data_IF_075861391820
#
_entry.id   IF_075861391820
#
_cell.length_a   1.000
_cell.length_b   1.000
_cell.length_c   1.000
_cell.angle_alpha   90.00
_cell.angle_beta   90.00
_cell.angle_gamma   90.00
#
_symmetry.space_group_name_H-M   'P 1'
#
loop_
_entity.id
_entity.type
_entity.pdbx_description
1 polymer ?
#
# COMPACT_ATOMS: atom_id res chain seq x y z
N UNK A 1 19.52 11.33 8.91
CA UNK A 1 20.28 11.79 7.96
C UNK A 1 18.97 13.21 7.86
N UNK A 2 19.23 14.49 7.67
CA UNK A 2 19.13 15.84 7.88
C UNK A 2 18.17 15.69 6.34
N UNK A 3 16.84 15.05 5.97
CA UNK A 3 16.14 15.75 5.02
C UNK A 3 16.87 17.47 4.77
N UNK A 4 17.52 17.46 3.60
CA UNK A 4 17.31 18.95 3.03
C UNK A 4 16.29 19.88 3.14
N UNK A 5 16.68 20.72 3.78
CA UNK A 5 15.50 21.76 4.14
C UNK A 5 15.27 22.41 2.91
N UNK A 6 14.97 21.73 1.35
CA UNK A 6 14.04 22.54 0.36
C UNK A 6 13.57 23.69 1.22
N UNK A 7 13.51 25.15 0.85
CA UNK A 7 12.56 25.94 1.49
C UNK A 7 11.69 26.36 0.82
N UNK A 8 10.48 25.17 0.80
CA UNK A 8 9.31 25.17 0.52
C UNK A 8 8.34 26.74 1.34
N UNK A 9 7.40 27.14 0.22
CA UNK A 9 6.69 27.89 0.84
C UNK A 9 5.24 27.74 1.09
N UNK A 10 4.35 27.92 2.69
CA UNK A 10 3.54 27.23 2.33
C UNK A 10 2.67 28.50 2.23
N UNK A 11 1.35 28.11 1.15
CA UNK A 11 0.41 29.41 0.93
C UNK A 11 -0.32 29.39 2.12
N UNK A 12 0.11 29.68 2.89
CA UNK A 12 -1.20 30.34 4.09
C UNK A 12 -2.15 31.37 3.96
N UNK A 13 -1.95 32.09 2.74
CA UNK A 13 -3.21 32.61 1.81
C UNK A 13 -4.51 32.20 1.73
N UNK A 14 -4.33 30.85 1.46
CA UNK A 14 -5.16 29.68 0.75
C UNK A 14 -5.29 29.38 1.73
N UNK A 15 -4.86 28.53 3.03
CA UNK A 15 -4.86 27.40 3.59
C UNK A 15 -5.75 27.64 4.60
N UNK A 16 -6.77 27.70 4.94
CA UNK A 16 -8.01 28.24 5.52
C UNK A 16 -9.34 27.22 5.45
N UNK A 17 -10.20 27.77 6.43
CA UNK A 17 -11.68 26.70 6.68
C UNK A 17 -11.08 25.49 7.12
N UNK A 18 -12.05 24.46 6.17
CA UNK A 18 -12.10 22.99 6.39
C UNK A 18 -10.36 22.39 5.54
N UNK A 19 -9.34 23.43 5.36
CA UNK A 19 -8.18 22.75 4.93
C UNK A 19 -7.10 23.50 5.74
N UNK A 20 -7.45 24.26 6.67
CA UNK A 20 -6.53 24.23 8.06
C UNK A 20 -7.31 23.56 8.78
N UNK A 21 -8.44 23.17 9.44
CA UNK A 21 -8.51 22.38 9.90
C UNK A 21 -8.28 20.71 9.62
N UNK A 22 -7.88 20.33 8.45
CA UNK A 22 -7.52 18.93 8.29
C UNK A 22 -6.36 19.25 8.15
N UNK A 23 -5.60 19.98 7.66
CA UNK A 23 -3.90 20.05 8.65
C UNK A 23 -3.92 19.91 9.80
N UNK A 24 -4.28 20.56 10.59
CA UNK A 24 -4.40 20.38 11.77
C UNK A 24 -4.51 19.20 12.51
N UNK A 25 -5.84 18.88 12.24
CA UNK A 25 -6.22 17.23 12.50
C UNK A 25 -4.95 16.30 12.02
N UNK A 26 -4.78 16.23 10.94
CA UNK A 26 -3.46 15.57 10.53
C UNK A 26 -2.14 15.44 11.11
N UNK A 27 -1.80 16.78 11.84
CA UNK A 27 -0.42 17.36 12.33
C UNK A 27 -0.29 16.93 13.80
N UNK A 28 -1.62 17.07 14.36
CA UNK A 28 -1.83 16.55 15.57
C UNK A 28 -2.06 14.83 15.96
N UNK A 29 -2.74 14.16 15.07
CA UNK A 29 -2.32 12.66 15.10
C UNK A 29 -0.71 12.29 14.81
N UNK A 30 0.22 12.91 13.85
CA UNK A 30 1.62 13.16 13.89
C UNK A 30 2.32 13.71 14.74
N UNK A 31 2.17 14.57 15.59
CA UNK A 31 2.49 14.50 17.00
C UNK A 31 2.17 13.28 17.78
N UNK A 32 1.88 12.36 17.54
CA UNK A 32 1.16 11.61 18.75
C UNK A 32 0.39 11.86 19.42
N UNK A 33 -0.91 12.37 18.89
CA UNK A 33 -2.36 12.62 19.54
C UNK A 33 -2.99 11.71 19.66
N UNK A 34 -4.08 11.05 20.51
CA UNK A 34 -4.74 10.19 20.45
C UNK A 34 -5.87 10.38 20.37
N UNK A 35 -7.26 9.65 20.22
CA UNK A 35 -8.55 9.95 20.33
C UNK A 35 -8.89 11.10 19.54
N UNK A 36 -8.15 11.58 18.42
CA UNK A 36 -8.25 12.57 17.44
C UNK A 36 -9.39 12.49 16.94
N UNK A 37 -10.68 13.79 17.19
CA UNK A 37 -11.98 13.86 16.53
C UNK A 37 -11.91 15.20 16.30
N UNK A 38 -12.85 14.91 14.93
CA UNK A 38 -12.71 16.24 14.42
C UNK A 38 -14.31 16.07 14.84
N UNK A 39 -14.95 17.88 15.11
CA UNK A 39 -16.31 18.30 15.45
C UNK A 39 -16.62 18.97 14.22
N UNK A 40 -17.47 18.44 13.58
CA UNK A 40 -18.28 19.60 12.59
C UNK A 40 -19.18 19.81 13.45
N UNK A 41 -19.56 21.13 13.16
CA UNK A 41 -20.30 22.35 13.51
C UNK A 41 -21.56 22.07 12.66
N UNK A 42 -22.88 22.14 13.32
CA UNK A 42 -24.06 21.73 12.62
C UNK A 42 -24.23 22.51 11.34
N UNK A 43 -24.39 22.40 9.93
CA UNK A 43 -24.89 22.94 8.91
C UNK A 43 -26.19 23.85 9.07
N UNK A 44 -25.78 25.22 8.94
CA UNK A 44 -27.11 26.45 9.88
C UNK A 44 -25.82 27.55 9.82
N UNK A 45 -26.18 28.88 9.44
CA UNK A 45 -25.90 29.98 9.74
C UNK A 45 -26.29 30.91 10.83
N UNK A 46 -26.20 29.92 11.84
CA UNK A 46 -26.75 30.31 13.70
C UNK A 46 -26.22 29.40 14.58
N UNK A 47 -26.04 28.13 14.15
CA UNK A 47 -25.78 26.96 15.61
C UNK A 47 -24.42 28.14 15.71
N UNK A 48 -24.31 28.32 17.48
CA UNK A 48 -22.77 28.41 18.12
C UNK A 48 -22.01 27.49 18.30
N UNK A 49 -20.96 27.51 17.01
CA UNK A 49 -20.33 26.16 17.15
C UNK A 49 -19.18 26.95 18.38
N UNK A 50 -19.14 25.95 19.53
CA UNK A 50 -18.64 26.09 20.67
C UNK A 50 -17.29 25.71 21.06
N UNK A 51 -16.64 26.81 20.02
CA UNK A 51 -14.96 27.23 20.33
C UNK A 51 -14.33 26.02 20.36
N UNK A 52 -14.72 24.48 19.48
CA UNK A 52 -13.88 23.28 19.37
C UNK A 52 -13.85 22.49 17.92
N UNK A 53 -13.23 22.57 17.19
CA UNK A 53 -13.28 22.29 15.48
C UNK A 53 -12.56 20.71 16.31
N UNK A 54 -11.33 20.74 16.83
CA UNK A 54 -10.49 19.20 17.22
C UNK A 54 -10.42 18.70 18.30
N UNK A 55 -10.51 17.83 18.67
CA UNK A 55 -10.45 17.46 20.15
C UNK A 55 -9.15 16.40 19.96
N UNK A 56 -8.37 16.74 20.99
CA UNK A 56 -7.41 15.70 20.98
C UNK A 56 -6.48 15.32 22.24
N UNK A 57 -5.87 14.14 22.91
CA UNK A 57 -5.95 13.79 23.62
C UNK A 57 -3.99 13.77 23.07
N UNK A 58 -3.28 13.76 24.40
CA UNK A 58 -1.79 13.40 24.61
C UNK A 58 -1.39 12.95 25.77
N UNK A 59 -0.51 11.43 25.44
CA UNK A 59 -0.19 10.71 26.40
C UNK A 59 1.15 11.31 27.16
N UNK A 60 1.45 11.69 28.52
CA UNK A 60 2.69 11.93 28.96
C UNK A 60 2.57 10.69 30.33
N UNK A 61 4.15 10.11 30.16
CA UNK A 61 4.76 9.07 31.15
C UNK A 61 5.03 10.07 32.13
N UNK A 62 4.35 9.21 33.31
CA UNK A 62 5.09 10.00 34.74
C UNK A 62 6.12 9.14 35.37
N UNK A 63 7.11 9.69 36.43
CA UNK A 63 7.68 8.94 36.55
C UNK A 63 7.79 7.94 37.13
N UNK A 64 6.68 7.70 37.95
CA UNK A 64 6.11 6.56 38.67
C UNK A 64 6.05 5.31 37.76
N UNK A 65 6.01 5.56 36.27
CA UNK A 65 5.39 4.53 35.33
C UNK A 65 3.99 4.84 34.70
N UNK A 66 3.07 5.42 35.49
CA UNK A 66 1.84 5.71 35.26
C UNK A 66 1.69 6.66 33.87
N UNK A 67 0.32 6.94 33.16
CA UNK A 67 0.10 7.67 31.49
C UNK A 67 -0.65 8.83 32.28
N UNK A 68 0.01 10.35 32.13
CA UNK A 68 -0.97 11.25 32.47
C UNK A 68 -1.50 11.42 30.78
N UNK A 69 -2.98 11.86 31.16
CA UNK A 69 -3.64 11.82 29.80
C UNK A 69 -3.93 13.36 29.87
N UNK A 70 -3.81 14.29 28.67
CA UNK A 70 -3.66 15.50 29.17
C UNK A 70 -5.13 16.05 27.36
N UNK A 71 -6.27 16.86 27.97
CA UNK A 71 -6.42 16.78 26.70
C UNK A 71 -6.73 18.81 26.29
N UNK A 72 -6.61 18.34 25.33
CA UNK A 72 -7.06 19.64 24.24
C UNK A 72 -7.24 19.64 23.18
N UNK A 73 -8.68 21.04 23.10
CA UNK A 73 -9.20 21.50 22.27
C UNK A 73 -8.37 22.45 21.56
N UNK A 74 -9.11 22.41 20.11
CA UNK A 74 -8.25 23.02 18.77
C UNK A 74 -9.37 23.81 18.47
N UNK A 75 -9.38 25.17 18.32
CA UNK A 75 -9.98 26.53 17.38
C UNK A 75 -9.74 26.41 16.55
N UNK A 76 -10.02 26.60 15.50
CA UNK A 76 -9.27 26.70 13.90
C UNK A 76 -9.77 28.02 13.65
N UNK A 77 -9.11 29.41 13.17
CA UNK A 77 -9.04 30.59 13.01
C UNK A 77 -8.39 30.88 11.85
N UNK A 78 -8.72 30.75 11.01
CA UNK A 78 -8.86 31.03 9.19
C UNK A 78 -8.95 32.50 9.02
N UNK A 79 -8.09 33.60 9.12
CA UNK A 79 -7.83 34.85 8.76
C UNK A 79 -6.98 35.19 7.23
N UNK A 80 -7.55 36.46 6.44
CA UNK A 80 -6.77 37.42 5.91
C UNK A 80 -5.61 37.92 6.89
N UNK A 81 -5.96 38.52 7.83
CA UNK A 81 -5.57 39.28 8.45
C UNK A 81 -5.00 39.00 9.71
N UNK A 82 -4.31 39.62 10.64
CA UNK A 82 -4.02 39.30 12.01
C UNK A 82 -5.33 39.11 13.04
N UNK A 83 -5.29 37.81 13.99
CA UNK A 83 -6.47 37.62 14.91
C UNK A 83 -6.81 38.52 16.26
N UNK A 84 -7.51 38.91 16.06
CA UNK A 84 -8.14 40.10 17.24
C UNK A 84 -8.46 39.33 18.68
N UNK A 85 -8.30 40.15 19.72
CA UNK A 85 -8.73 39.54 20.92
C UNK A 85 -10.12 39.08 21.15
N UNK A 86 -11.38 39.36 19.94
CA UNK A 86 -12.89 39.11 20.53
C UNK A 86 -12.62 37.91 19.67
N UNK A 87 -12.30 37.22 18.42
CA UNK A 87 -12.24 35.71 18.21
C UNK A 87 -11.35 34.98 19.10
N UNK A 88 -10.27 35.21 19.89
CA UNK A 88 -9.78 34.25 20.81
C UNK A 88 -10.61 34.35 22.53
N UNK A 89 -11.15 35.24 22.67
CA UNK A 89 -12.70 35.17 23.94
C UNK A 89 -13.47 34.36 24.20
N UNK A 90 -14.07 34.38 22.97
CA UNK A 90 -15.24 33.27 22.66
C UNK A 90 -14.39 31.84 23.02
N UNK A 91 -13.45 31.30 22.36
CA UNK A 91 -12.88 30.35 22.66
C UNK A 91 -12.28 29.81 23.83
N UNK A 92 -11.31 30.95 24.58
CA UNK A 92 -11.05 31.03 25.93
C UNK A 92 -12.31 30.14 27.09
N UNK A 93 -13.64 31.37 26.45
CA UNK A 93 -14.04 31.24 27.45
C UNK A 93 -15.16 30.38 27.51
N UNK A 94 -15.29 29.47 26.56
CA UNK A 94 -15.72 28.21 25.96
C UNK A 94 -15.30 26.96 26.85
N UNK A 95 -13.78 27.21 26.72
CA UNK A 95 -12.87 26.20 27.03
C UNK A 95 -12.76 26.27 28.39
N UNK A 96 -12.78 27.16 29.15
CA UNK A 96 -12.94 27.45 30.87
C UNK A 96 -14.07 27.21 31.02
N UNK A 97 -15.27 27.14 30.39
CA UNK A 97 -16.58 26.69 31.36
C UNK A 97 -16.38 25.12 31.52
N UNK A 98 -15.52 24.46 30.57
CA UNK A 98 -15.28 22.61 30.66
C UNK A 98 -14.20 22.39 31.89
N UNK A 99 -14.49 21.38 32.74
CA UNK A 99 -13.35 21.06 34.11
C UNK A 99 -11.97 20.47 33.55
N UNK A 100 -12.83 19.28 32.54
CA UNK A 100 -12.24 18.57 31.59
C UNK A 100 -11.00 19.05 30.61
N UNK A 101 -10.77 20.48 30.50
CA UNK A 101 -9.64 20.50 29.22
C UNK A 101 -9.09 21.14 29.88
N UNK A 102 -7.74 20.71 29.96
CA UNK A 102 -6.34 21.12 30.11
C UNK A 102 -5.26 22.16 29.44
N UNK A 103 -5.65 22.17 27.91
CA UNK A 103 -4.86 22.78 27.21
C UNK A 103 -6.13 23.17 26.55
N UNK A 104 -6.50 24.96 25.89
CA UNK A 104 -6.96 25.26 24.74
C UNK A 104 -5.46 25.72 23.63
N UNK A 105 -5.64 25.12 22.16
CA UNK A 105 -5.14 25.60 21.42
C UNK A 105 -5.82 26.97 20.69
N UNK A 106 -5.69 27.79 20.33
CA UNK A 106 -6.52 28.56 18.95
C UNK A 106 -5.33 28.63 18.06
N UNK A 107 -5.29 28.06 17.20
CA UNK A 107 -4.66 28.09 15.89
C UNK A 107 -5.05 29.00 14.50
N UNK A 108 -4.04 29.47 13.92
CA UNK A 108 -4.56 30.50 12.59
C UNK A 108 -3.43 30.43 11.62
N UNK A 109 -3.83 30.85 10.62
CA UNK A 109 -2.76 30.63 9.34
C UNK A 109 -2.60 32.40 9.19
N UNK A 110 -2.64 32.73 10.22
CA UNK A 110 -2.03 34.31 10.31
C UNK A 110 -1.20 34.90 11.85
N UNK A 111 -1.04 35.90 12.39
CA UNK A 111 -0.35 36.39 12.96
C UNK A 111 -1.38 36.83 14.19
N UNK A 112 -1.21 36.97 15.48
CA UNK A 112 -1.86 37.17 16.35
C UNK A 112 -1.51 38.78 16.88
N UNK A 113 -2.25 39.89 16.96
CA UNK A 113 -1.91 41.42 17.00
C UNK A 113 -1.79 41.33 18.79
N UNK A 114 -0.58 42.04 18.95
CA UNK A 114 -0.24 42.27 20.39
C UNK A 114 -1.60 42.48 21.56
N UNK A 115 -1.91 43.20 21.24
CA UNK A 115 -3.25 43.13 22.34
C UNK A 115 -4.21 41.71 22.26
N UNK A 116 -4.35 40.91 21.47
CA UNK A 116 -4.27 39.43 21.81
C UNK A 116 -3.95 38.91 22.53
N UNK A 117 -2.28 38.88 22.33
CA UNK A 117 -1.25 38.26 23.07
C UNK A 117 -0.77 38.40 24.64
N UNK A 118 -1.31 39.87 24.76
CA UNK A 118 -1.43 40.80 26.11
C UNK A 118 -2.34 40.01 26.98
N UNK A 119 -4.08 40.29 26.17
CA UNK A 119 -5.03 39.64 26.88
C UNK A 119 -4.93 38.05 27.04
N UNK A 120 -4.47 37.58 26.32
CA UNK A 120 -4.02 36.18 26.63
C UNK A 120 -2.96 35.74 27.98
N UNK A 121 -1.79 36.65 28.22
CA UNK A 121 -1.23 36.13 29.55
C UNK A 121 -1.81 37.15 30.23
N UNK A 122 -2.73 38.24 30.59
CA UNK A 122 -3.40 38.52 31.80
C UNK A 122 -4.24 37.52 32.03
N UNK A 123 -5.31 37.13 30.91
CA UNK A 123 -6.16 35.89 31.11
C UNK A 123 -5.53 34.69 31.93
N UNK A 124 -4.46 34.31 31.77
CA UNK A 124 -3.74 32.75 31.92
C UNK A 124 -3.21 33.64 33.68
N UNK A 125 -2.91 34.84 33.64
CA UNK A 125 -2.47 34.79 35.12
C UNK A 125 -2.85 35.15 36.26
N UNK A 126 -4.67 34.35 35.84
CA UNK A 126 -6.28 33.95 36.93
C UNK A 126 -6.28 32.94 36.68
N UNK A 127 -5.98 32.22 35.72
CA UNK A 127 -6.66 31.22 35.29
C UNK A 127 -6.03 30.12 35.24
N UNK A 128 -5.79 29.14 36.03
CA UNK A 128 -5.14 27.72 35.53
C UNK A 128 -5.42 27.20 34.75
N UNK A 129 -6.34 26.94 34.23
CA UNK A 129 -7.22 26.06 33.50
C UNK A 129 -8.17 26.54 32.66
N UNK A 130 -8.74 26.54 30.91
CA UNK A 130 -7.30 25.82 30.74
C UNK A 130 -6.11 26.46 30.48
N UNK A 131 -4.87 25.84 30.04
CA UNK A 131 -3.55 26.64 29.36
C UNK A 131 -4.00 26.69 28.22
N UNK A 132 -3.73 28.08 27.84
CA UNK A 132 -4.30 28.57 26.88
C UNK A 132 -2.94 29.07 25.66
N UNK A 133 -2.86 28.50 24.05
CA UNK A 133 -1.71 28.24 23.59
C UNK A 133 -1.97 29.24 22.16
N UNK A 134 -1.50 29.82 21.77
CA UNK A 134 -1.89 30.17 20.40
C UNK A 134 -0.92 30.45 19.36
N UNK A 135 -1.49 29.52 18.58
CA UNK A 135 -0.80 29.24 17.40
C UNK A 135 -0.71 29.96 16.07
N UNK A 136 0.10 30.62 15.82
CA UNK A 136 0.38 31.42 14.30
C UNK A 136 0.85 30.96 12.90
N UNK A 137 1.19 31.58 12.04
CA UNK A 137 1.73 31.11 10.82
C UNK A 137 2.62 30.49 11.46
N UNK A 138 3.78 31.15 12.06
CA UNK A 138 5.17 30.53 12.16
C UNK A 138 5.42 29.42 12.91
N UNK A 139 4.66 29.06 14.11
CA UNK A 139 4.34 27.89 14.85
C UNK A 139 3.58 26.71 13.91
N UNK A 140 2.64 27.12 13.35
CA UNK A 140 2.33 26.39 12.06
C UNK A 140 3.24 25.96 10.87
N UNK A 141 3.89 26.60 10.32
CA UNK A 141 5.11 26.83 9.49
C UNK A 141 6.07 25.42 10.04
N UNK A 142 6.56 25.73 11.44
CA UNK A 142 7.32 24.76 11.75
C UNK A 142 6.73 22.96 11.90
N UNK A 143 5.30 23.28 12.25
CA UNK A 143 5.00 22.00 12.66
C UNK A 143 4.58 21.09 11.00
N UNK A 144 4.27 22.00 9.90
CA UNK A 144 4.28 21.76 8.65
C UNK A 144 5.71 20.87 8.01
N UNK A 145 6.75 22.08 8.40
CA UNK A 145 8.35 21.14 7.91
C UNK A 145 8.51 20.08 9.05
N UNK A 146 8.44 20.21 9.76
CA UNK A 146 8.60 18.73 11.14
C UNK A 146 7.71 17.70 10.39
N UNK A 147 6.39 17.96 9.51
CA UNK A 147 5.47 17.01 9.12
C UNK A 147 5.45 16.90 7.84
N UNK A 148 6.21 16.98 6.75
CA UNK A 148 6.26 17.43 5.58
C UNK A 148 5.47 16.30 4.43
N UNK A 149 5.47 15.11 4.60
CA UNK A 149 4.41 14.10 3.59
C UNK A 149 2.87 14.39 4.55
N UNK A 150 2.71 14.37 5.85
CA UNK A 150 1.78 14.82 5.83
C UNK A 150 1.00 16.42 5.37
N UNK A 151 1.81 16.84 5.41
CA UNK A 151 1.49 18.16 5.24
C UNK A 151 1.40 18.39 3.25
N UNK A 152 1.99 18.06 2.66
CA UNK A 152 1.87 17.59 1.02
C UNK A 152 0.68 16.75 1.41
N UNK A 153 -0.12 16.15 1.52
CA UNK A 153 -1.50 15.53 1.50
C UNK A 153 -2.39 16.55 1.40
N UNK A 154 -2.46 17.78 2.92
CA UNK A 154 -3.23 18.18 2.98
C UNK A 154 -3.32 19.53 1.86
N UNK A 155 -2.38 20.07 1.45
CA UNK A 155 -1.62 21.15 0.69
C UNK A 155 -0.45 20.62 -0.26
N UNK A 156 -0.95 20.17 -1.52
CA UNK A 156 -0.41 19.57 -2.40
C UNK A 156 0.91 20.47 -3.05
N UNK A 157 0.37 21.75 -2.70
CA UNK A 157 1.32 22.53 -3.29
C UNK A 157 2.65 23.05 -2.46
N UNK A 158 2.77 22.18 -1.62
CA UNK A 158 4.00 22.43 -0.64
C UNK A 158 5.00 21.78 -1.33
N UNK A 159 4.69 20.26 -1.93
CA UNK A 159 5.65 19.52 -1.91
C UNK A 159 5.09 18.37 -3.21
N UNK A 160 6.00 18.80 -4.62
CA UNK A 160 4.61 18.21 -5.35
C UNK A 160 6.17 17.27 -6.32
N UNK A 161 5.61 16.52 -6.86
CA UNK A 161 6.32 15.61 -8.14
C UNK A 161 7.50 14.81 -7.41
N UNK A 162 9.03 14.92 -7.95
CA UNK A 162 10.05 13.86 -7.67
C UNK A 162 10.37 14.13 -5.99
N UNK A 163 9.98 15.27 -5.75
CA UNK A 163 10.21 15.49 -3.91
C UNK A 163 9.58 15.22 -2.69
N UNK A 164 8.15 14.68 -3.15
CA UNK A 164 7.33 14.22 -2.37
C UNK A 164 7.01 12.84 -2.60
N UNK A 165 7.66 12.14 -3.59
CA UNK A 165 7.66 10.85 -3.79
C UNK A 165 9.34 10.29 -2.98
N UNK A 166 10.15 10.73 -3.28
CA UNK A 166 11.35 10.99 -2.66
C UNK A 166 11.52 10.56 -1.16
N UNK A 167 10.20 11.61 -0.81
CA UNK A 167 10.10 11.95 0.75
C UNK A 167 8.78 10.71 1.56
N UNK A 168 8.05 10.17 0.88
CA UNK A 168 7.20 8.79 0.95
C UNK A 168 8.02 7.36 0.40
N UNK A 169 9.47 7.41 -0.30
CA UNK A 169 10.20 6.75 -0.10
C UNK A 169 10.96 6.27 0.85
N UNK A 170 11.45 7.57 1.50
CA UNK A 170 12.30 7.38 2.45
C UNK A 170 11.31 7.48 3.94
N UNK A 171 10.37 7.67 3.74
CA UNK A 171 9.46 7.41 5.05
C UNK A 171 9.00 5.37 5.04
N UNK A 172 8.75 5.03 4.11
CA UNK A 172 8.12 3.96 3.85
C UNK A 172 9.57 3.12 3.95
N UNK A 173 10.92 3.64 3.60
CA UNK A 173 12.22 2.54 3.79
C UNK A 173 12.42 3.34 5.25
N UNK A 174 12.68 3.91 6.23
CA UNK A 174 12.91 4.12 7.14
C UNK A 174 12.14 4.02 8.60
N UNK A 175 10.38 3.75 8.35
CA UNK A 175 9.72 3.95 9.14
C UNK A 175 8.10 2.93 8.94
N UNK A 176 8.97 2.20 7.86
CA UNK A 176 7.48 1.57 7.49
C UNK A 176 5.89 2.19 6.85
N UNK A 177 6.13 3.35 6.76
CA UNK A 177 4.85 4.08 7.12
C UNK A 177 5.08 4.15 5.15
N UNK A 178 3.61 3.45 4.88
CA UNK A 178 3.19 3.26 3.17
C UNK A 178 2.49 4.62 2.80
N UNK A 179 2.53 4.64 1.30
CA UNK A 179 1.61 6.05 0.69
C UNK A 179 0.09 5.53 0.33
N UNK A 180 -0.34 6.36 1.07
CA UNK A 180 -2.17 5.96 1.00
C UNK A 180 -2.82 6.04 -0.49
N UNK A 181 -3.67 6.04 -0.66
CA UNK A 181 -5.02 5.71 -1.96
C UNK A 181 -4.47 6.63 -3.12
N UNK A 182 -4.39 8.48 -2.45
CA UNK A 182 -4.25 9.46 -3.24
C UNK A 182 -3.03 9.73 -3.32
N UNK A 183 -2.08 9.04 -2.62
CA UNK A 183 -0.57 9.30 -3.01
C UNK A 183 -0.59 8.13 -4.71
N UNK A 184 -1.02 7.35 -4.51
CA UNK A 184 -1.25 6.09 -5.14
C UNK A 184 -1.57 6.83 -6.82
N UNK A 185 -2.70 7.47 -6.51
CA UNK A 185 -3.94 7.87 -7.52
C UNK A 185 -2.83 9.09 -8.19
N UNK A 186 -2.42 10.07 -7.24
CA UNK A 186 -1.42 11.33 -7.69
C UNK A 186 -0.39 10.84 -8.78
N UNK A 187 0.46 9.56 -8.20
CA UNK A 187 1.58 9.37 -8.75
C UNK A 187 0.97 8.60 -10.40
N UNK A 188 -0.14 8.23 -10.20
CA UNK A 188 -0.21 6.93 -11.31
C UNK A 188 -0.55 8.05 -12.06
N UNK A 189 -1.46 8.84 -11.90
CA UNK A 189 -1.78 10.11 -12.83
C UNK A 189 -0.54 10.99 -13.42
N UNK A 190 0.71 10.64 -12.73
CA UNK A 190 2.16 11.88 -12.69
C UNK A 190 3.44 10.66 -13.26
N UNK A 191 3.13 9.93 -13.93
CA UNK A 191 4.44 8.70 -13.66
C UNK A 191 5.09 8.73 -14.15
N UNK A 192 5.78 9.85 -14.93
CA UNK A 192 7.06 10.80 -15.44
C UNK A 192 8.16 11.07 -14.06
N UNK A 193 7.25 11.12 -12.77
CA UNK A 193 8.28 10.91 -11.45
C UNK A 193 8.63 10.22 -11.25
N UNK A 194 7.99 8.94 -11.55
CA UNK A 194 8.18 7.24 -10.83
C UNK A 194 9.06 6.90 -11.65
N UNK A 195 10.87 7.00 -11.45
CA UNK A 195 11.76 6.55 -12.19
C UNK A 195 12.61 5.58 -11.60
N UNK A 196 12.74 5.35 -10.63
CA UNK A 196 13.37 3.89 -9.96
C UNK A 196 12.56 2.97 -9.43
N UNK A 197 13.10 1.86 -9.52
CA UNK A 197 12.57 0.70 -8.76
C UNK A 197 12.18 0.57 -7.55
N UNK A 198 13.25 1.37 -6.87
CA UNK A 198 12.85 1.51 -5.41
C UNK A 198 11.68 2.05 -5.31
N UNK A 199 11.00 3.21 -6.21
CA UNK A 199 9.75 4.07 -5.62
C UNK A 199 8.83 2.71 -6.15
N UNK A 200 9.19 2.34 -7.07
CA UNK A 200 8.36 1.44 -8.09
C UNK A 200 7.56 0.44 -6.75
N UNK A 201 9.13 -0.08 -5.82
CA UNK A 201 8.95 -1.01 -5.04
C UNK A 201 8.03 -0.73 -3.61
N UNK A 202 7.94 0.72 -3.20
CA UNK A 202 7.13 1.73 -2.82
C UNK A 202 5.84 1.65 -2.73
N UNK A 203 5.90 1.78 -4.04
CA UNK A 203 3.98 2.43 -4.48
C UNK A 203 3.68 1.13 -5.08
N UNK A 204 4.20 0.02 -5.00
CA UNK A 204 3.24 -1.34 -5.48
C UNK A 204 3.04 -2.50 -4.24
N UNK A 205 3.77 -2.26 -3.14
CA UNK A 205 3.32 -2.66 -1.43
C UNK A 205 2.46 -1.82 -1.20
N UNK A 206 2.51 -0.74 -1.07
CA UNK A 206 1.02 0.11 -0.90
C UNK A 206 -0.36 -0.55 -1.70
N UNK A 207 -0.10 -0.80 -2.91
CA UNK A 207 -0.89 -0.86 -3.93
C UNK A 207 -2.12 -2.29 -3.72
N UNK A 208 -0.49 -3.20 -3.18
CA UNK A 208 -0.56 -4.83 -2.36
C UNK A 208 -1.86 -4.99 -1.19
N UNK A 209 -1.41 -3.75 -0.65
CA UNK A 209 -2.14 -3.21 0.54
C UNK A 209 -3.51 -2.93 0.86
N UNK A 210 -3.49 -1.57 0.08
CA UNK A 210 -4.97 -1.05 -0.35
C UNK A 210 -6.09 -1.49 -1.32
N UNK A 211 -5.14 -2.32 -2.42
CA UNK A 211 -6.37 -2.77 -3.68
C UNK A 211 -5.60 -3.53 -4.06
N UNK A 212 -5.65 -3.39 -5.23
CA UNK A 212 -5.47 -4.44 -6.46
C UNK A 212 -4.45 -3.95 -7.05
N UNK A 213 -3.40 -4.96 -7.84
CA UNK A 213 -2.40 -4.73 -8.23
C UNK A 213 -2.44 -4.77 -10.09
N UNK A 214 -3.86 -5.15 -10.30
CA UNK A 214 -4.54 -4.59 -11.72
C UNK A 214 -5.11 -3.12 -12.11
N UNK A 215 -5.25 -2.32 -10.53
CA UNK A 215 -5.50 -0.79 -11.26
C UNK A 215 -4.54 -0.02 -11.23
N UNK A 216 -3.57 -0.40 -10.95
CA UNK A 216 -2.05 0.40 -10.97
C UNK A 216 -0.63 -0.97 -11.13
N UNK A 217 -0.48 -1.76 -12.42
CA UNK A 217 0.37 -1.86 -12.50
C UNK A 217 1.83 -1.28 -12.53
N UNK A 218 2.57 -0.95 -11.17
CA UNK A 218 3.54 0.26 -11.40
C UNK A 218 4.85 -0.58 -11.87
N UNK A 219 4.77 -1.66 -11.79
CA UNK A 219 6.21 -2.63 -12.69
C UNK A 219 6.58 -1.90 -13.63
N UNK A 220 5.05 -2.21 -14.50
CA UNK A 220 4.93 -1.79 -16.02
C UNK A 220 5.72 -0.54 -16.50
N UNK A 221 5.44 0.55 -15.50
CA UNK A 221 5.97 1.71 -15.90
C UNK A 221 7.11 1.94 -15.90
N UNK A 222 8.09 0.98 -15.46
CA UNK A 222 9.53 1.42 -15.44
C UNK A 222 10.10 0.88 -16.67
N UNK A 223 11.35 1.19 -17.09
CA UNK A 223 12.03 0.87 -18.36
C UNK A 223 12.60 -0.18 -18.12
N UNK A 224 12.93 -1.11 -19.07
CA UNK A 224 13.47 -2.45 -19.55
C UNK A 224 15.09 -2.21 -18.67
N UNK A 225 15.48 -1.37 -18.99
CA UNK A 225 16.75 -1.12 -18.46
C UNK A 225 17.05 -0.94 -16.80
N UNK A 226 15.94 -1.26 -15.64
CA UNK A 226 15.77 -1.30 -14.67
C UNK A 226 15.48 -2.81 -14.10
N UNK A 227 15.41 -3.14 -14.74
CA UNK A 227 15.13 -5.04 -14.39
C UNK A 227 16.10 -5.65 -13.60
N UNK A 228 17.51 -5.12 -13.77
CA UNK A 228 18.20 -5.49 -12.52
C UNK A 228 17.82 -4.86 -10.87
N UNK A 229 17.32 -3.63 -11.18
CA UNK A 229 17.54 -2.90 -9.72
C UNK A 229 15.82 -3.03 -9.24
N UNK A 230 15.07 -4.07 -9.63
CA UNK A 230 14.03 -4.17 -9.72
C UNK A 230 13.93 -5.81 -8.71
N UNK A 231 14.87 -6.33 -9.67
CA UNK A 231 15.18 -7.32 -9.45
C UNK A 231 15.63 -7.55 -7.82
N UNK A 232 16.86 -6.68 -7.98
CA UNK A 232 17.59 -6.53 -6.26
C UNK A 232 16.40 -5.81 -5.36
N UNK A 233 15.56 -4.65 -5.77
CA UNK A 233 14.79 -4.26 -4.77
C UNK A 233 13.44 -5.34 -4.41
N UNK A 234 13.33 -6.46 -5.43
CA UNK A 234 12.31 -7.67 -4.76
C UNK A 234 13.17 -8.10 -3.82
N UNK A 235 14.23 -8.77 -4.17
CA UNK A 235 15.19 -9.89 -3.52
C UNK A 235 15.68 -9.35 -2.30
N UNK A 236 16.07 -7.96 -1.78
CA UNK A 236 16.99 -7.29 -0.98
C UNK A 236 16.23 -6.70 -0.32
N UNK A 237 16.05 -5.27 -1.02
CA UNK A 237 15.14 -3.95 -1.20
C UNK A 237 14.16 -3.63 0.13
N UNK A 238 13.09 -4.72 -0.40
CA UNK A 238 11.79 -4.69 0.64
C UNK A 238 12.10 -5.37 1.54
N UNK A 239 12.51 -6.28 1.63
CA UNK A 239 13.32 -7.48 2.39
C UNK A 239 13.78 -7.02 3.95
N UNK A 240 14.74 -6.31 3.52
CA UNK A 240 15.48 -5.36 4.05
C UNK A 240 14.35 -4.20 4.81
N UNK A 241 13.52 -3.22 3.87
CA UNK A 241 12.46 -2.43 5.31
C UNK A 241 11.76 -3.36 5.83
N UNK A 242 11.44 -4.16 5.59
CA UNK A 242 10.74 -5.12 6.32
C UNK A 242 11.54 -5.38 7.49
N UNK A 243 12.32 -6.33 7.41
CA UNK A 243 13.33 -6.49 8.86
C UNK A 243 13.74 -5.49 9.64
N UNK A 244 14.00 -4.12 9.04
CA UNK A 244 14.51 -3.31 9.54
C UNK A 244 13.04 -2.25 10.36
N UNK A 245 11.96 -2.07 10.16
CA UNK A 245 11.12 -1.65 10.48
C UNK A 245 9.96 -2.46 10.97
N UNK A 246 9.47 -3.74 11.11
CA UNK A 246 9.33 -4.61 11.89
C UNK A 246 7.45 -4.28 10.98
N UNK A 247 6.81 -3.28 10.86
CA UNK A 247 5.65 -2.78 10.29
C UNK A 247 5.06 -3.65 9.27
N UNK A 248 5.95 -3.77 8.03
CA UNK A 248 5.41 -4.38 6.88
C UNK A 248 5.29 -5.81 7.14
N UNK A 249 4.05 -6.50 6.42
CA UNK A 249 3.65 -7.71 6.89
C UNK A 249 4.19 -8.05 5.65
N UNK A 250 4.33 -9.45 6.19
CA UNK A 250 5.39 -10.64 5.82
C UNK A 250 4.85 -11.33 4.30
N UNK A 251 3.50 -11.27 4.08
CA UNK A 251 2.70 -11.94 2.97
C UNK A 251 3.03 -10.86 2.61
N UNK A 252 2.51 -9.64 2.43
CA UNK A 252 2.31 -8.42 1.22
C UNK A 252 3.56 -8.12 0.84
N UNK A 253 4.92 -8.42 1.63
CA UNK A 253 6.35 -8.14 1.10
C UNK A 253 6.27 -9.04 0.16
N UNK A 254 5.99 -10.47 0.33
CA UNK A 254 5.97 -11.39 -0.51
C UNK A 254 5.47 -11.44 -1.45
N UNK A 255 4.30 -11.17 -1.41
CA UNK A 255 3.73 -10.57 -2.65
C UNK A 255 4.17 -9.95 -3.75
N UNK A 256 4.60 -8.33 -3.15
CA UNK A 256 5.00 -7.56 -3.70
C UNK A 256 6.49 -7.75 -4.18
N UNK A 257 7.43 -8.65 -3.96
CA UNK A 257 8.90 -8.75 -4.26
C UNK A 257 8.31 -10.17 -5.51
N UNK A 258 7.20 -11.27 -5.08
CA UNK A 258 7.16 -11.95 -6.30
C UNK A 258 6.67 -11.31 -7.42
N UNK A 259 5.55 -10.06 -7.68
CA UNK A 259 5.30 -9.27 -8.49
C UNK A 259 6.16 -8.74 -9.26
N UNK A 260 6.98 -7.97 -8.61
CA UNK A 260 8.44 -7.27 -9.25
C UNK A 260 9.13 -8.07 -10.10
N UNK A 261 9.62 -9.58 -9.48
CA UNK A 261 9.55 -10.74 -10.15
C UNK A 261 9.71 -11.15 -11.18
N UNK A 262 8.38 -11.31 -11.45
CA UNK A 262 7.59 -11.53 -12.50
C UNK A 262 7.77 -10.76 -14.04
N UNK A 263 7.83 -9.34 -13.24
CA UNK A 263 8.34 -8.08 -14.31
C UNK A 263 9.40 -8.05 -14.85
N UNK A 264 10.55 -8.51 -13.81
CA UNK A 264 11.70 -8.25 -14.48
C UNK A 264 12.88 -9.99 -15.17
N UNK A 265 11.76 -11.07 -14.36
CA UNK A 265 12.05 -12.48 -14.94
C UNK A 265 12.35 -12.21 -16.68
N UNK A 266 11.58 -12.06 -17.58
CA UNK A 266 11.52 -11.90 -18.63
C UNK A 266 13.07 -11.23 -19.41
N UNK A 267 13.27 -10.24 -18.83
CA UNK A 267 13.80 -9.44 -19.34
C UNK A 267 15.73 -9.54 -18.35
N UNK A 268 15.80 -10.58 -18.00
CA UNK A 268 17.05 -10.40 -17.90
C UNK A 268 17.27 -12.20 -17.81
N UNK A 269 18.72 -12.41 -18.23
CA UNK A 269 19.31 -13.71 -18.88
C UNK A 269 19.35 -14.27 -17.27
N UNK A 270 18.90 -15.78 -17.71
CA UNK A 270 18.45 -17.05 -16.27
C UNK A 270 19.95 -17.49 -15.65
N UNK A 271 20.82 -17.06 -16.54
CA UNK A 271 22.29 -17.60 -15.57
C UNK A 271 22.47 -16.43 -14.56
N UNK A 272 22.24 -15.02 -14.75
CA UNK A 272 22.16 -13.90 -14.37
C UNK A 272 21.23 -14.24 -12.85
N UNK A 273 19.83 -14.48 -13.54
CA UNK A 273 18.68 -14.87 -12.20
C UNK A 273 19.00 -15.64 -11.20
N UNK A 274 19.92 -16.96 -11.65
CA UNK A 274 20.09 -17.71 -10.86
C UNK A 274 21.50 -17.12 -9.88
N UNK A 275 22.33 -16.34 -9.99
CA UNK A 275 23.33 -15.98 -9.05
C UNK A 275 22.81 -15.20 -8.27
N UNK A 276 22.32 -14.36 -8.53
CA UNK A 276 20.83 -12.96 -8.05
C UNK A 276 20.14 -13.83 -6.83
N UNK A 277 19.68 -14.95 -7.31
CA UNK A 277 18.86 -15.83 -6.31
C UNK A 277 19.42 -16.87 -5.45
N UNK A 278 20.62 -16.87 -5.72
CA UNK A 278 21.65 -17.69 -4.71
C UNK A 278 22.32 -16.76 -3.63
N UNK A 279 22.92 -15.69 -4.44
CA UNK A 279 23.70 -14.31 -3.64
C UNK A 279 22.85 -13.23 -3.85
N UNK A 280 22.08 -12.59 -3.08
CA UNK A 280 21.33 -11.60 -3.99
C UNK A 280 22.19 -10.29 -3.37
N UNK A 281 23.00 -10.02 -2.61
CA UNK A 281 23.88 -9.04 -1.44
C UNK A 281 24.80 -8.93 -2.16
N UNK A 282 25.74 -9.65 -3.18
CA UNK A 282 26.72 -9.45 -3.88
C UNK A 282 26.61 -8.23 -4.83
N UNK A 283 25.03 -7.59 -5.11
CA UNK A 283 24.29 -7.07 -5.87
C UNK A 283 24.72 -5.30 -5.26
N UNK A 284 24.86 -5.42 -3.90
CA UNK A 284 24.59 -4.58 -3.06
C UNK A 284 26.29 -3.55 -2.66
N UNK A 285 25.84 -2.27 -2.95
CA UNK A 285 27.27 -1.41 -2.79
C UNK A 285 27.40 -1.61 -0.75
N UNK A 286 28.56 -1.75 -0.85
CA UNK A 286 29.03 -1.85 1.46
C UNK A 286 29.35 -3.41 1.66
N UNK A 287 29.13 -3.36 2.97
CA UNK A 287 30.00 -3.94 3.98
C UNK A 287 29.02 -5.53 4.35
N UNK A 288 28.30 -6.06 2.72
CA UNK A 288 27.14 -6.98 2.56
C UNK A 288 27.95 -8.56 3.10
N UNK A 289 29.14 -8.82 3.23
CA UNK A 289 29.97 -9.81 3.42
C UNK A 289 29.61 -10.14 5.24
N UNK A 290 28.78 -9.96 5.82
CA UNK A 290 28.05 -10.31 7.01
C UNK A 290 26.73 -11.11 7.04
N UNK A 291 26.38 -10.80 5.72
CA UNK A 291 24.71 -11.19 5.89
C UNK A 291 24.94 -12.49 4.61
N UNK A 292 25.91 -12.25 3.62
CA UNK A 292 26.32 -13.85 2.82
C UNK A 292 26.78 -14.65 3.52
N UNK A 293 27.42 -14.63 4.87
CA UNK A 293 27.46 -15.41 5.62
C UNK A 293 25.99 -16.27 6.41
N UNK A 294 24.97 -15.71 6.22
CA UNK A 294 23.42 -16.39 6.41
C UNK A 294 22.49 -15.96 5.25
N UNK A 295 23.10 -16.50 3.76
CA UNK A 295 22.50 -16.86 2.78
C UNK A 295 21.32 -18.03 2.56
N UNK A 296 21.81 -19.09 3.73
CA UNK A 296 20.77 -20.01 3.92
C UNK A 296 19.72 -19.80 4.15
N UNK A 297 19.68 -19.25 5.48
CA UNK A 297 18.47 -18.31 6.21
C UNK A 297 17.60 -17.32 5.59
N UNK A 298 18.16 -16.55 4.35
CA UNK A 298 17.47 -15.87 3.60
C UNK A 298 16.69 -16.53 2.81
N UNK A 299 17.52 -17.44 1.84
CA UNK A 299 16.76 -18.19 0.96
C UNK A 299 15.35 -19.32 1.87
N UNK A 300 15.62 -19.71 2.88
CA UNK A 300 14.57 -20.71 3.38
C UNK A 300 12.94 -19.42 3.92
N UNK A 301 13.75 -18.29 4.78
CA UNK A 301 13.06 -17.69 5.34
C UNK A 301 12.14 -16.96 3.98
N UNK A 302 12.73 -16.00 3.30
CA UNK A 302 12.13 -15.39 1.91
C UNK A 302 12.25 -15.43 1.00
N UNK A 303 13.47 -16.35 0.51
CA UNK A 303 13.23 -16.13 -1.35
C UNK A 303 12.56 -17.89 -1.67
N UNK A 304 12.44 -18.42 -0.75
CA UNK A 304 11.32 -19.72 -1.18
C UNK A 304 10.25 -19.56 -0.80
N UNK A 305 9.45 -18.72 -0.15
CA UNK A 305 8.05 -18.04 0.16
C UNK A 305 7.73 -17.15 -0.86
N UNK A 306 8.93 -16.13 -1.49
CA UNK A 306 8.48 -15.11 -2.60
C UNK A 306 8.43 -16.23 -3.99
N UNK A 307 9.52 -17.27 -3.85
CA UNK A 307 9.05 -18.07 -5.34
C UNK A 307 8.29 -18.66 -5.62
N UNK A 308 7.97 -19.28 -4.23
CA UNK A 308 6.57 -20.50 -4.21
C UNK A 308 5.77 -19.72 -4.56
N UNK A 309 4.99 -18.51 -3.66
CA UNK A 309 3.99 -17.55 -4.41
C UNK A 309 4.05 -17.01 -6.05
N UNK A 310 5.11 -16.31 -6.30
CA UNK A 310 5.28 -15.88 -7.73
C UNK A 310 4.74 -17.86 -9.14
N UNK A 311 5.51 -18.78 -8.62
CA UNK A 311 4.88 -19.62 -9.31
C UNK A 311 2.81 -20.10 -9.15
N UNK A 312 2.86 -20.29 -8.00
CA UNK A 312 1.11 -19.89 -7.77
C UNK A 312 0.63 -19.34 -8.35
N UNK A 313 1.06 -18.34 -8.13
CA UNK A 313 0.01 -17.18 -9.46
C UNK A 313 0.35 -17.02 -10.74
N UNK A 314 1.07 -17.61 -11.13
CA UNK A 314 1.01 -18.13 -12.67
C UNK A 314 0.69 -19.44 -12.81
N UNK A 315 0.95 -20.31 -11.96
CA UNK A 315 0.14 -21.36 -11.77
C UNK A 315 -1.52 -21.37 -11.98
N UNK A 316 -1.87 -20.44 -11.42
CA UNK A 316 -3.56 -20.12 -11.02
C UNK A 316 -3.79 -19.28 -12.29
N UNK A 317 -3.15 -18.13 -12.78
CA UNK A 317 -3.18 -17.70 -14.00
C UNK A 317 -3.54 -18.90 -15.24
N UNK A 318 -2.20 -19.88 -15.07
CA UNK A 318 -1.84 -20.35 -16.59
C UNK A 318 -3.07 -22.01 -16.17
N UNK A 319 -3.57 -21.79 -15.13
CA UNK A 319 -4.84 -23.35 -15.06
C UNK A 319 -6.11 -22.61 -15.60
N UNK A 320 -6.43 -21.58 -16.02
CA UNK A 320 -7.76 -21.16 -16.48
C UNK A 320 -8.15 -21.84 -17.82
N UNK A 321 -7.12 -21.87 -18.80
CA UNK A 321 -7.05 -22.58 -19.76
C UNK A 321 -6.47 -23.64 -20.35
N UNK A 322 -5.53 -24.03 -19.28
CA UNK A 322 -4.39 -25.18 -19.82
C UNK A 322 -5.29 -26.75 -19.21
N UNK A 323 -5.82 -27.25 -20.48
CA UNK A 323 -6.13 -28.90 -20.97
C UNK A 323 -5.32 -29.60 -19.72
N UNK A 324 -4.24 -29.26 -19.42
CA UNK A 324 -3.01 -30.47 -18.58
C UNK A 324 -3.33 -30.01 -17.06
N UNK A 325 -3.97 -28.62 -16.67
CA UNK A 325 -3.81 -28.72 -15.22
C UNK A 325 -5.35 -28.51 -14.73
N UNK A 326 -5.84 -28.74 -13.63
CA UNK A 326 -6.94 -28.60 -12.88
C UNK A 326 -6.39 -28.23 -11.68
N UNK A 327 -6.79 -26.90 -11.56
CA UNK A 327 -6.67 -26.28 -10.07
C UNK A 327 -7.76 -25.75 -9.21
N UNK A 328 -8.32 -26.20 -7.91
CA UNK A 328 -9.52 -25.42 -7.31
C UNK A 328 -8.96 -24.18 -7.53
N UNK A 329 -9.84 -23.06 -7.88
CA UNK A 329 -10.09 -21.91 -7.67
C UNK A 329 -9.90 -21.13 -6.77
N UNK A 330 -8.59 -20.87 -5.98
CA UNK A 330 -8.48 -20.22 -4.46
C UNK A 330 -7.21 -20.49 -3.88
N UNK A 331 -6.07 -20.77 -4.61
CA UNK A 331 -4.42 -20.93 -4.25
C UNK A 331 -4.30 -19.40 -3.66
N UNK A 332 -4.17 -18.67 -4.41
CA UNK A 332 -3.84 -17.00 -4.61
C UNK A 332 -4.63 -15.97 -4.93
N UNK A 333 -5.14 -16.55 -5.99
CA UNK A 333 -6.32 -15.10 -6.72
C UNK A 333 -7.63 -14.80 -6.35
N UNK A 334 -7.70 -14.92 -5.21
CA UNK A 334 -9.26 -15.09 -4.10
C UNK A 334 -10.17 -14.22 -4.99
N UNK A 335 -11.16 -14.94 -5.64
CA UNK A 335 -12.57 -15.31 -5.75
C UNK A 335 -13.08 -15.39 -7.05
N UNK A 336 -13.64 -16.71 -6.61
CA UNK A 336 -15.09 -17.44 -7.26
C UNK A 336 -16.37 -17.39 -6.35
N UNK A 337 -17.14 -17.04 -6.99
CA UNK A 337 -18.46 -16.87 -6.56
C UNK A 337 -19.36 -18.29 -5.81
N UNK A 338 -18.41 -19.64 -6.08
CA UNK A 338 -18.67 -20.88 -6.07
C UNK A 338 -17.97 -21.38 -5.24
N UNK A 339 -18.26 -21.47 -3.88
CA UNK A 339 -17.67 -22.12 -2.57
C UNK A 339 -18.42 -22.56 -1.48
N UNK A 340 -17.87 -23.35 -0.69
CA UNK A 340 -18.39 -23.17 0.88
C UNK A 340 -19.01 -21.93 1.58
N UNK A 341 -17.71 -21.07 1.17
CA UNK A 341 -17.55 -19.75 1.59
C UNK A 341 -18.69 -18.51 1.91
N UNK A 342 -19.58 -18.75 0.54
CA UNK A 342 -20.59 -18.36 0.10
C UNK A 342 -22.02 -18.97 1.09
N UNK A 343 -21.56 -20.23 1.33
CA UNK A 343 -22.87 -21.21 1.68
C UNK A 343 -23.12 -21.21 3.04
N UNK A 344 -21.49 -20.96 3.58
CA UNK A 344 -21.55 -21.11 5.29
C UNK A 344 -22.02 -19.81 6.00
N UNK A 345 -22.52 -18.53 5.33
CA UNK A 345 -23.50 -17.71 5.76
C UNK A 345 -24.83 -17.93 6.24
N UNK A 346 -24.94 -19.32 5.26
CA UNK A 346 -26.41 -19.45 5.41
C UNK A 346 -26.34 -20.94 6.58
N UNK A 347 -25.50 -21.49 6.53
CA UNK A 347 -25.23 -22.69 7.36
C UNK A 347 -23.89 -23.11 7.69
N UNK A 348 -24.00 -22.32 9.09
CA UNK A 348 -22.50 -22.17 10.12
C UNK A 348 -22.01 -23.86 10.54
N UNK A 349 -22.75 -24.83 10.18
CA UNK A 349 -22.62 -26.25 10.46
C UNK A 349 -21.46 -26.89 9.40
N UNK A 350 -21.33 -26.18 8.21
CA UNK A 350 -20.62 -26.76 7.48
C UNK A 350 -19.18 -26.25 7.56
N UNK A 351 -18.32 -27.42 7.38
CA UNK A 351 -17.19 -27.42 7.73
C UNK A 351 -15.91 -26.43 7.75
N UNK A 352 -15.25 -25.70 8.13
CA UNK A 352 -14.27 -24.30 8.62
C UNK A 352 -13.64 -24.65 6.74
N UNK A 353 -13.83 -24.08 5.84
CA UNK A 353 -12.74 -23.90 4.63
C UNK A 353 -11.18 -24.74 5.08
N UNK A 354 -11.23 -25.99 4.28
CA UNK A 354 -9.86 -26.47 4.59
C UNK A 354 -8.93 -25.17 3.79
N UNK A 355 -7.49 -24.93 4.19
CA UNK A 355 -6.66 -24.69 3.39
C UNK A 355 -6.54 -25.12 2.33
N UNK A 356 -6.18 -26.37 2.09
CA UNK A 356 -5.91 -27.39 1.06
C UNK A 356 -6.27 -27.36 -0.28
N UNK A 357 -5.79 -27.03 -1.67
CA UNK A 357 -6.11 -26.75 -2.90
C UNK A 357 -5.48 -28.10 -3.61
N UNK A 358 -6.92 -28.78 -3.92
CA UNK A 358 -6.46 -29.61 -5.30
C UNK A 358 -6.14 -29.12 -6.33
N UNK A 359 -4.67 -29.41 -6.93
CA UNK A 359 -4.49 -29.61 -7.94
C UNK A 359 -4.05 -31.00 -8.73
N UNK A 360 -4.64 -31.26 -9.96
CA UNK A 360 -4.40 -32.42 -11.31
C UNK A 360 -3.53 -31.67 -12.01
N UNK A 361 -3.22 -33.05 -12.13
CA UNK A 361 -1.78 -32.66 -14.23
C UNK A 361 -1.99 -34.32 -14.83
N UNK A 362 -2.73 -33.65 -16.18
CA UNK A 362 -2.74 -34.28 -16.48
C UNK A 362 -1.75 -34.87 -18.01
N UNK A 363 -0.42 -35.53 -17.46
CA UNK A 363 0.75 -35.69 -18.64
C UNK A 363 0.35 -36.25 -19.76
N UNK A 364 -0.67 -36.86 -20.00
CA UNK A 364 -1.06 -37.37 -21.29
C UNK A 364 -1.84 -35.88 -22.61
N UNK A 365 -1.87 -34.67 -21.55
CA UNK A 365 -1.92 -33.29 -22.23
C UNK A 365 -1.38 -32.41 -22.42
N UNK A 366 -1.05 -31.53 -23.54
CA UNK A 366 -0.22 -30.83 -24.10
C UNK A 366 -0.48 -29.47 -23.11
N UNK A 367 0.99 -28.83 -23.05
CA UNK A 367 0.85 -27.59 -22.23
C UNK A 367 0.51 -26.34 -23.08
N UNK A 368 -0.26 -25.31 -22.34
CA UNK A 368 -0.90 -24.01 -23.08
C UNK A 368 0.10 -23.32 -23.57
N UNK A 369 0.90 -23.50 -23.28
CA UNK A 369 2.48 -22.49 -22.68
C UNK A 369 3.36 -23.40 -24.39
N UNK A 370 3.62 -25.12 -24.58
CA UNK A 370 3.78 -25.06 -25.45
C UNK A 370 5.04 -26.02 -25.31
N UNK A 371 4.97 -25.96 -23.58
CA UNK A 371 6.59 -26.89 -23.32
C UNK A 371 6.51 -28.47 -23.86
N UNK A 372 7.27 -29.02 -24.23
CA UNK A 372 7.52 -30.39 -23.82
C UNK A 372 7.26 -30.94 -22.14
N UNK A 373 6.35 -31.60 -22.59
CA UNK A 373 6.67 -32.35 -20.62
C UNK A 373 5.68 -33.68 -20.96
N UNK A 374 6.38 -34.42 -21.58
CA UNK A 374 5.41 -35.72 -21.75
C UNK A 374 6.18 -36.89 -20.74
N UNK A 375 7.02 -36.37 -20.62
CA UNK A 375 7.61 -37.26 -19.00
C UNK A 375 7.88 -36.59 -17.88
N UNK A 376 7.36 -35.38 -17.80
CA UNK A 376 7.98 -34.66 -16.41
C UNK A 376 6.29 -33.51 -16.37
N UNK A 377 6.67 -32.79 -14.74
CA UNK A 377 5.37 -32.26 -14.42
C UNK A 377 5.35 -31.08 -14.74
N UNK A 378 4.45 -30.09 -14.56
CA UNK A 378 4.39 -28.84 -15.20
C UNK A 378 5.36 -28.20 -14.29
N UNK A 379 6.22 -27.35 -15.24
CA UNK A 379 7.06 -26.39 -14.40
C UNK A 379 6.97 -25.67 -13.18
N UNK A 380 5.43 -24.72 -12.89
CA UNK A 380 4.99 -24.11 -12.30
C UNK A 380 4.74 -24.74 -11.07
N UNK A 381 4.18 -26.18 -11.05
CA UNK A 381 3.50 -27.26 -10.23
C UNK A 381 4.71 -27.87 -9.57
N UNK A 382 4.57 -27.80 -8.40
CA UNK A 382 6.05 -27.96 -7.10
C UNK A 382 5.04 -29.39 -6.93
N UNK A 383 5.63 -30.76 -7.67
CA UNK A 383 5.39 -32.19 -6.82
C UNK A 383 6.45 -32.21 -6.41
N UNK A 384 6.23 -32.09 -5.22
CA UNK A 384 7.34 -33.08 -3.89
C UNK A 384 9.19 -32.76 -4.45
N UNK A 385 9.73 -31.05 -4.73
CA UNK A 385 10.99 -31.22 -4.91
C UNK A 385 11.39 -31.32 -3.47
N UNK A 386 12.85 -32.27 -2.69
CA UNK A 386 13.09 -31.62 -1.76
C UNK A 386 13.51 -30.21 -1.24
N UNK A 387 13.08 -30.13 0.26
CA UNK A 387 12.67 -28.71 0.64
C UNK A 387 13.86 -27.93 -0.09
N UNK A 388 14.77 -28.68 0.00
CA UNK A 388 16.55 -28.27 -0.17
C UNK A 388 16.96 -27.78 -2.06
N UNK A 389 15.92 -28.06 -2.69
CA UNK A 389 16.42 -28.16 -4.31
C UNK A 389 16.64 -26.79 -4.61
N UNK A 390 17.41 -26.24 -5.20
CA UNK A 390 18.01 -25.08 -5.72
C UNK A 390 16.89 -24.83 -7.02
N UNK A 391 16.87 -23.32 -6.91
CA UNK A 391 16.29 -22.96 -8.20
C UNK A 391 17.00 -23.01 -9.40
N UNK A 392 16.23 -23.95 -10.50
CA UNK A 392 17.93 -23.83 -11.87
C UNK A 392 17.33 -23.24 -12.80
N UNK A 393 18.75 -23.15 -13.72
CA UNK A 393 18.73 -22.29 -14.94
C UNK A 393 17.21 -22.57 -15.83
N UNK A 394 16.63 -23.76 -16.11
CA UNK A 394 15.66 -24.21 -16.17
C UNK A 394 14.48 -23.59 -16.22
N UNK A 395 14.37 -23.75 -14.79
CA UNK A 395 12.95 -23.63 -14.16
C UNK A 395 12.70 -21.89 -14.07
N UNK A 396 13.92 -20.85 -14.12
CA UNK A 396 13.56 -19.90 -14.40
C UNK A 396 13.60 -19.53 -16.04
N UNK A 397 13.99 -19.90 -16.77
CA UNK A 397 13.49 -19.91 -18.52
C UNK A 397 12.16 -20.15 -18.64
N UNK A 398 11.77 -21.21 -17.83
CA UNK A 398 10.56 -21.57 -17.93
C UNK A 398 9.28 -20.94 -17.46
N UNK A 399 9.45 -20.19 -16.49
CA UNK A 399 9.06 -19.14 -15.78
C UNK A 399 8.43 -17.97 -16.37
N UNK A 400 10.08 -17.66 -17.11
CA UNK A 400 10.11 -16.30 -18.15
C UNK A 400 9.41 -16.41 -19.37
N UNK A 401 9.22 -17.83 -20.08
CA UNK A 401 8.58 -17.82 -21.01
C UNK A 401 7.33 -18.33 -20.62
N UNK A 402 6.75 -18.59 -19.54
CA UNK A 402 5.44 -18.33 -19.12
C UNK A 402 4.58 -16.98 -18.91
N UNK A 403 5.71 -15.87 -18.32
CA UNK A 403 5.23 -14.40 -18.25
C UNK A 403 5.18 -14.30 -19.80
N UNK A 404 6.07 -14.90 -20.38
CA UNK A 404 5.96 -13.85 -21.41
C UNK A 404 4.99 -14.28 -22.51
N UNK A 405 4.69 -15.70 -22.86
CA UNK A 405 3.58 -15.95 -23.30
C UNK A 405 2.16 -15.40 -22.98
N UNK A 406 1.55 -14.98 -21.50
CA UNK A 406 0.26 -14.39 -20.95
C UNK A 406 0.40 -13.40 -21.07
N UNK A 407 2.10 -12.09 -20.96
CA UNK A 407 1.81 -11.05 -21.61
C UNK A 407 1.09 -10.94 -23.03
N UNK A 408 1.89 -11.85 -23.51
CA UNK A 408 1.18 -11.90 -24.91
C UNK A 408 -0.17 -12.50 -25.02
N UNK A 409 -0.54 -13.12 -25.05
CA UNK A 409 -1.82 -13.87 -24.83
C UNK A 409 -2.94 -14.09 -23.86
N UNK A 410 -3.21 -12.67 -23.05
CA UNK A 410 -4.17 -12.63 -21.64
C UNK A 410 -5.41 -13.08 -21.54
N UNK A 411 -6.06 -13.68 -22.48
CA UNK A 411 -7.20 -14.40 -22.88
C UNK A 411 -6.88 -16.27 -22.98
N UNK A 412 -5.72 -16.10 -22.84
CA UNK A 412 -4.76 -17.61 -23.04
C UNK A 412 -5.45 -17.57 -24.48
N UNK A 413 -5.44 -19.56 -24.47
CA UNK A 413 -5.71 -20.39 -25.92
C UNK A 413 -7.31 -20.43 -25.77
N UNK A 414 -8.25 -19.59 -24.60
CA UNK A 414 -9.69 -19.29 -24.66
C UNK A 414 -10.54 -19.59 -26.07
N UNK A 415 -9.67 -18.46 -26.63
CA UNK A 415 -10.43 -18.13 -28.43
C UNK A 415 -10.21 -19.20 -28.93
N UNK A 416 -9.10 -19.91 -29.18
CA UNK A 416 -8.71 -20.57 -30.08
C UNK A 416 -9.25 -22.56 -29.63
N UNK A 417 -9.56 -22.25 -28.07
CA UNK A 417 -10.64 -23.36 -27.74
C UNK A 417 -11.81 -23.34 -27.77
N UNK A 418 -12.96 -21.88 -27.89
CA UNK A 418 -13.81 -22.23 -27.76
C UNK A 418 -14.30 -21.88 -28.93
N UNK A 419 -13.55 -21.84 -30.44
CA UNK A 419 -13.90 -21.52 -31.17
C UNK A 419 -13.62 -23.35 -31.76
N UNK A 420 -13.31 -23.99 -31.06
CA UNK A 420 -12.74 -25.37 -31.87
C UNK A 420 -13.04 -26.70 -30.87
N UNK A 421 -13.44 -26.13 -29.49
CA UNK A 421 -14.34 -26.81 -28.64
C UNK A 421 -15.27 -28.22 -28.75
N UNK A 422 -15.03 -29.10 -28.33
CA UNK A 422 -15.65 -30.14 -28.31
C UNK A 422 -17.18 -30.33 -27.60
N UNK A 423 -17.20 -29.19 -26.85
CA UNK A 423 -18.53 -28.84 -26.45
C UNK A 423 -19.10 -28.17 -27.80
N UNK A 424 -18.71 -26.99 -28.53
CA UNK A 424 -19.39 -26.15 -29.47
C UNK A 424 -19.51 -27.12 -30.14
N UNK A 425 -18.60 -27.47 -31.27
CA UNK A 425 -18.38 -28.68 -31.83
C UNK A 425 -20.00 -29.81 -31.62
N UNK A 426 -19.94 -30.08 -30.60
CA UNK A 426 -21.32 -31.15 -30.57
C UNK A 426 -21.96 -30.48 -30.42
N UNK A 427 -22.49 -29.24 -30.02
CA UNK A 427 -23.35 -28.23 -29.54
C UNK A 427 -24.14 -27.70 -31.19
N UNK A 428 -23.03 -28.03 -32.27
CA UNK A 428 -23.55 -27.39 -33.39
C UNK A 428 -23.93 -28.54 -33.98
N UNK A 429 -23.00 -29.49 -34.29
CA UNK A 429 -23.01 -31.40 -34.45
C UNK A 429 -24.87 -31.17 -34.46
N UNK A 430 -25.14 -31.05 -32.63
CA UNK A 430 -26.91 -31.45 -32.32
C UNK A 430 -27.59 -30.57 -33.20
N UNK A 431 -27.37 -29.34 -33.11
CA UNK A 431 -28.03 -28.24 -33.77
C UNK A 431 -28.19 -28.39 -35.33
N UNK A 432 -27.17 -28.66 -35.83
CA UNK A 432 -27.40 -29.51 -37.36
C UNK A 432 -28.41 -30.40 -37.72
N UNK A 433 -28.09 -31.72 -37.02
CA UNK A 433 -29.05 -33.00 -36.74
C UNK A 433 -30.35 -32.53 -36.35
N UNK A 434 -30.47 -31.63 -35.50
CA UNK A 434 -32.05 -31.17 -34.86
C UNK A 434 -32.59 -30.59 -35.93
N UNK A 435 -32.10 -29.76 -36.89
CA UNK A 435 -32.47 -29.09 -38.09
C UNK A 435 -32.38 -29.62 -39.53
N UNK A 436 -31.55 -30.96 -39.69
CA UNK A 436 -32.38 -32.14 -40.82
C UNK A 436 -33.04 -32.77 -40.55
N UNK A 437 -33.80 -33.24 -38.98
CA UNK A 437 -34.74 -33.68 -39.17
C UNK A 437 -36.16 -33.45 -38.55
N UNK A 438 -36.67 -32.20 -38.93
CA UNK A 438 -37.85 -31.42 -38.32
C UNK A 438 -39.09 -32.46 -38.14
N UNK A 439 -38.97 -33.53 -38.71
CA UNK A 439 -40.40 -34.24 -38.81
C UNK A 439 -40.24 -35.83 -37.67
N UNK A 440 -39.00 -35.86 -37.08
CA UNK A 440 -39.30 -36.58 -36.02
C UNK A 440 -39.77 -36.47 -34.88
N UNK A 441 -40.11 -35.04 -34.44
CA UNK A 441 -40.45 -34.69 -33.14
C UNK A 441 -41.90 -33.67 -32.52
N UNK A 442 -42.70 -34.30 -33.86
CA UNK A 442 -44.33 -33.94 -33.44
C UNK A 442 -45.40 -35.17 -33.24
#
# INVERSE_FOLDING_TARGET
MHASSAAWDVPWKTVKGKMLEELLFELLGAMGGVDVTWRTGGTGDGAADGGRDIEVSFLHPTPDGDVDREKWWVEVKGRSKSVEPLAVKSAVLNAAGNDDVDVLVVASNSDYTNPTRDWVKEWQRTHRRPRVRLWDKNVLDKLVRDNPVISARVIPEIIQGKERLSLLVEQFEHVGRMPLEEDLSYFWENQQWVTEAREVACLTYAEVVLGDLAERPWAAIIHDSKAIDAAVQALVGLPMVMLRTKVLADAKATATSAYLMQWALPLLPANFVRKLLYNPFEYLDGDWEKFSRSSDGWRQSFLRPMWSYLKSELLDACSQDCVRMSVDPGVVLKDTPRGPRYWRRFNPELPALDGRSLILEQHGQPCAVGFDLAARSCPLFESERDEDAEVTIREIEEVAQTICYRRDRPDGRFSELSANGPLNRRIDQMLDEIMESPEDYL
#
